data_IF_774913671070
#
_entry.id   IF_774913671070
#
_cell.length_a   1.000
_cell.length_b   1.000
_cell.length_c   1.000
_cell.angle_alpha   90.00
_cell.angle_beta   90.00
_cell.angle_gamma   90.00
#
_symmetry.space_group_name_H-M   'P 1'
#
loop_
_entity.id
_entity.type
_entity.pdbx_description
1 polymer ?
#
# COMPACT_ATOMS: atom_id res chain seq x y z
N UNK A 1 21.19 -12.42 -10.35
CA UNK A 1 20.36 -11.65 -10.66
C UNK A 1 20.25 -10.08 -10.08
N UNK A 2 19.86 -9.04 -11.11
CA UNK A 2 19.72 -7.54 -10.43
C UNK A 2 17.89 -7.86 -10.77
N UNK A 3 17.29 -7.60 -9.10
CA UNK A 3 15.64 -7.67 -9.87
C UNK A 3 15.98 -6.30 -9.75
N UNK A 4 15.28 -5.97 -11.25
CA UNK A 4 14.81 -4.69 -11.45
C UNK A 4 13.69 -4.76 -10.65
N UNK A 5 13.36 -2.96 -10.42
CA UNK A 5 11.91 -3.32 -9.26
C UNK A 5 10.65 -3.31 -9.59
N UNK A 6 10.23 -3.17 -11.11
CA UNK A 6 8.98 -3.62 -11.37
C UNK A 6 8.99 -5.40 -11.09
N UNK A 7 9.72 -5.74 -11.80
CA UNK A 7 9.92 -7.89 -11.08
C UNK A 7 9.87 -7.91 -10.05
N UNK A 8 10.01 -7.33 -8.88
CA UNK A 8 9.74 -7.13 -7.70
C UNK A 8 8.43 -6.85 -7.02
N UNK A 9 8.27 -6.00 -7.68
CA UNK A 9 6.83 -6.04 -7.07
C UNK A 9 5.32 -6.21 -7.79
N UNK A 10 6.30 -7.01 -8.89
CA UNK A 10 4.71 -8.34 -9.62
C UNK A 10 5.17 -9.37 -8.63
N UNK A 11 6.29 -10.04 -8.89
CA UNK A 11 6.42 -11.03 -7.64
C UNK A 11 5.63 -11.20 -5.81
N UNK A 12 5.84 -9.80 -5.32
CA UNK A 12 4.99 -9.17 -4.05
C UNK A 12 3.89 -9.38 -4.62
N UNK A 13 3.20 -8.67 -5.12
CA UNK A 13 1.29 -8.67 -6.27
C UNK A 13 1.35 -10.07 -6.02
N UNK A 14 1.91 -10.52 -7.14
CA UNK A 14 1.51 -12.26 -7.44
C UNK A 14 1.60 -13.24 -6.42
N UNK A 15 2.26 -13.26 -5.29
CA UNK A 15 2.24 -14.04 -3.82
C UNK A 15 1.18 -13.45 -3.27
N UNK A 16 0.93 -12.38 -2.71
CA UNK A 16 -0.35 -11.48 -2.23
C UNK A 16 -1.89 -11.92 -2.76
N UNK A 17 -1.99 -11.97 -4.21
CA UNK A 17 -3.22 -12.31 -4.41
C UNK A 17 -3.01 -14.06 -4.78
N UNK A 18 -2.33 -14.93 -4.62
CA UNK A 18 -2.27 -16.24 -4.22
C UNK A 18 -2.77 -16.51 -2.96
N UNK A 19 -1.75 -15.94 -2.23
CA UNK A 19 -1.95 -16.23 -0.76
C UNK A 19 -3.61 -15.39 -0.07
N UNK A 20 -4.29 -15.00 -0.87
CA UNK A 20 -5.40 -14.33 -0.65
C UNK A 20 -6.78 -15.65 -1.11
N UNK A 21 -6.35 -16.19 -2.45
CA UNK A 21 -7.49 -16.80 -3.23
C UNK A 21 -7.26 -18.49 -2.96
N UNK A 22 -6.02 -18.64 -2.06
CA UNK A 22 -5.76 -19.79 -1.36
C UNK A 22 -6.01 -19.84 -0.04
N UNK A 23 -6.31 -19.51 0.35
CA UNK A 23 -6.65 -18.81 1.83
C UNK A 23 -7.93 -19.50 2.08
N UNK A 24 -8.86 -19.91 1.49
CA UNK A 24 -10.30 -20.10 1.48
C UNK A 24 -10.21 -21.67 2.18
N UNK A 25 -9.23 -22.64 2.69
CA UNK A 25 -9.24 -23.72 3.03
C UNK A 25 -8.58 -23.86 4.28
N UNK A 26 -8.20 -22.58 4.81
CA UNK A 26 -6.84 -23.11 6.30
C UNK A 26 -6.61 -21.84 6.74
N UNK A 27 -7.83 -21.76 7.85
CA UNK A 27 -7.92 -20.56 8.82
C UNK A 27 -7.08 -20.43 9.37
N UNK A 28 -5.91 -19.35 9.51
CA UNK A 28 -5.96 -18.05 10.65
C UNK A 28 -5.63 -16.68 10.19
N UNK A 29 -5.91 -15.90 11.18
CA UNK A 29 -6.16 -14.61 10.75
C UNK A 29 -4.50 -13.82 10.28
N UNK A 30 -3.39 -14.95 10.40
CA UNK A 30 -2.24 -14.33 10.08
C UNK A 30 -1.78 -14.13 8.99
N UNK A 31 -2.71 -15.10 8.00
CA UNK A 31 -2.81 -15.18 6.16
C UNK A 31 -3.01 -13.88 5.86
N UNK A 32 -3.90 -13.15 6.51
CA UNK A 32 -4.42 -11.42 5.82
C UNK A 32 -3.40 -10.43 5.89
N UNK A 33 -2.58 -10.85 7.27
CA UNK A 33 -1.41 -9.55 7.70
C UNK A 33 -0.12 -9.97 6.47
N UNK A 34 -0.21 -11.26 5.99
CA UNK A 34 0.78 -11.22 4.91
C UNK A 34 0.51 -10.83 3.27
N UNK A 35 -0.89 -11.20 3.13
CA UNK A 35 -1.34 -10.65 2.50
C UNK A 35 -1.19 -8.95 1.81
N UNK A 36 -1.71 -8.28 2.93
CA UNK A 36 -2.06 -6.44 3.19
C UNK A 36 0.06 -6.32 2.57
N UNK A 37 0.31 -6.65 3.46
CA UNK A 37 2.19 -6.33 3.66
C UNK A 37 2.69 -6.43 2.22
N UNK A 38 2.52 -7.55 1.63
CA UNK A 38 2.73 -8.09 0.05
C UNK A 38 2.56 -6.93 -0.97
N UNK A 39 0.96 -7.05 -0.64
CA UNK A 39 0.20 -5.89 -1.44
C UNK A 39 0.92 -4.21 -1.47
N UNK A 40 0.73 -4.21 -0.17
CA UNK A 40 1.30 -2.51 -0.18
C UNK A 40 2.64 -2.48 -0.39
N UNK A 41 3.83 -3.69 -0.13
CA UNK A 41 5.15 -3.20 -0.48
C UNK A 41 5.24 -3.43 -2.09
N UNK A 42 3.98 -3.97 -2.53
CA UNK A 42 4.00 -3.83 -4.35
C UNK A 42 3.58 -2.62 -4.62
N UNK A 43 2.53 -2.12 -4.19
CA UNK A 43 2.30 -0.61 -4.73
C UNK A 43 3.21 -0.08 -4.09
N UNK A 44 4.01 0.61 -3.20
CA UNK A 44 5.16 1.40 -2.76
C UNK A 44 6.00 1.24 -4.18
N UNK A 45 6.42 0.12 -4.76
CA UNK A 45 7.29 0.02 -5.63
C UNK A 45 6.79 0.74 -7.35
N UNK A 46 5.28 0.28 -7.25
CA UNK A 46 4.91 0.62 -8.99
C UNK A 46 4.12 2.13 -8.20
N UNK A 47 3.99 2.55 -7.39
CA UNK A 47 3.55 4.18 -7.24
C UNK A 47 5.24 4.57 -7.41
N UNK A 48 6.73 4.78 -7.09
CA UNK A 48 7.85 5.11 -7.59
C UNK A 48 7.70 5.14 -8.75
N UNK A 49 7.85 3.91 -9.44
CA UNK A 49 7.98 3.55 -10.87
C UNK A 49 6.99 4.90 -11.66
N UNK A 50 5.65 4.74 -11.03
CA UNK A 50 4.97 5.98 -12.20
C UNK A 50 5.64 7.18 -11.94
N UNK A 51 5.54 7.43 -10.55
CA UNK A 51 6.26 8.90 -10.13
C UNK A 51 7.39 9.33 -11.07
N UNK A 52 8.27 8.37 -10.81
CA UNK A 52 9.55 9.00 -12.19
C UNK A 52 9.21 8.72 -13.70
N UNK A 53 8.21 8.28 -14.10
CA UNK A 53 7.21 8.57 -15.21
C UNK A 53 6.56 9.23 -15.61
N UNK A 54 6.28 10.06 -14.54
CA UNK A 54 5.65 11.65 -13.75
C UNK A 54 3.73 11.42 -14.47
N UNK A 55 3.64 9.83 -14.12
CA UNK A 55 2.48 9.57 -14.10
C UNK A 55 1.63 9.75 -12.28
N UNK A 56 0.57 10.03 -12.18
CA UNK A 56 0.12 10.07 -10.86
C UNK A 56 -0.28 8.41 -10.63
N UNK A 57 0.10 8.21 -9.39
CA UNK A 57 -0.09 6.85 -9.08
C UNK A 57 -1.75 7.02 -8.14
N UNK A 58 -2.37 6.07 -7.81
CA UNK A 58 -3.82 5.74 -6.68
C UNK A 58 -3.59 6.22 -5.38
N UNK A 59 -2.70 6.04 -5.18
CA UNK A 59 -1.80 6.00 -3.38
C UNK A 59 -2.18 7.84 -3.05
N UNK A 60 -1.27 8.68 -4.65
CA UNK A 60 -1.30 10.00 -4.38
C UNK A 60 -3.02 10.49 -4.57
N UNK A 61 -3.52 9.94 -5.10
CA UNK A 61 -4.77 10.21 -5.11
C UNK A 61 -5.87 9.91 -3.94
N UNK A 62 -5.85 9.21 -3.50
CA UNK A 62 -6.45 8.82 -1.97
C UNK A 62 -5.76 9.34 -1.01
N UNK A 63 -4.72 9.80 -0.66
CA UNK A 63 -4.22 11.24 -0.05
C UNK A 63 -4.81 12.28 0.09
N UNK A 64 -4.77 12.66 -1.59
CA UNK A 64 -5.84 14.07 -1.44
C UNK A 64 -7.69 13.78 -1.10
N UNK A 65 -8.26 12.81 -1.43
CA UNK A 65 -9.53 12.16 -0.97
C UNK A 65 -9.44 12.46 0.50
N UNK A 66 -8.70 11.55 1.40
CA UNK A 66 -8.29 11.49 2.80
C UNK A 66 -8.35 13.26 3.49
N UNK A 67 -7.24 14.15 3.03
CA UNK A 67 -7.01 15.83 3.63
C UNK A 67 -8.81 16.17 3.16
N UNK A 68 -9.35 15.86 2.10
CA UNK A 68 -10.05 16.34 2.01
C UNK A 68 -11.65 15.53 2.88
N UNK A 69 -11.33 14.48 2.93
CA UNK A 69 -12.50 14.00 4.34
C UNK A 69 -12.05 14.63 5.30
N UNK A 70 -10.60 14.70 5.73
CA UNK A 70 -10.43 15.21 7.05
C UNK A 70 -10.81 16.31 7.49
N UNK A 71 -10.74 17.20 6.15
CA UNK A 71 -11.27 18.55 6.32
C UNK A 71 -12.70 18.97 6.36
N UNK A 72 -13.35 18.45 5.85
CA UNK A 72 -14.68 18.72 5.96
C UNK A 72 -15.38 17.68 7.46
N UNK A 73 -14.93 16.53 8.11
CA UNK A 73 -15.39 15.92 9.52
C UNK A 73 -14.62 17.05 10.59
N UNK A 74 -13.51 17.47 10.32
CA UNK A 74 -13.04 18.37 11.77
C UNK A 74 -12.56 19.59 11.50
N UNK A 75 -13.47 20.30 10.46
CA UNK A 75 -12.78 21.46 9.83
C UNK A 75 -11.72 22.06 9.61
N UNK A 76 -9.97 20.68 10.09
CA UNK A 76 -8.77 21.45 9.66
C UNK A 76 -8.44 19.93 8.66
N UNK A 77 -7.67 20.43 7.42
CA UNK A 77 -7.29 19.67 6.64
C UNK A 77 -5.24 18.98 7.28
N UNK A 78 -5.86 17.84 7.49
CA UNK A 78 -4.55 17.40 7.79
C UNK A 78 -3.63 18.06 6.36
N UNK A 79 -2.13 17.99 6.59
CA UNK A 79 -1.15 18.07 5.74
C UNK A 79 -0.82 16.62 5.28
N UNK A 80 -0.30 16.79 4.07
CA UNK A 80 0.08 15.64 3.27
C UNK A 80 1.19 14.87 4.39
N UNK A 81 1.67 14.95 4.66
CA UNK A 81 3.22 14.70 5.80
C UNK A 81 2.21 13.69 6.78
N UNK A 82 1.28 14.44 7.42
CA UNK A 82 0.73 13.44 8.32
C UNK A 82 -0.15 12.54 7.69
N UNK A 83 -0.78 12.66 7.05
CA UNK A 83 -1.74 11.50 5.83
C UNK A 83 -0.27 10.29 5.31
N UNK A 84 0.55 10.68 5.04
CA UNK A 84 1.96 9.92 4.61
C UNK A 84 2.53 9.28 6.14
N UNK A 85 2.48 9.90 7.04
CA UNK A 85 3.11 9.72 8.19
C UNK A 85 2.84 8.27 8.74
N UNK A 86 0.79 8.71 9.23
CA UNK A 86 0.07 7.76 9.42
C UNK A 86 0.26 6.60 8.80
N UNK A 87 -0.16 6.47 7.20
CA UNK A 87 -0.25 5.80 6.42
C UNK A 87 1.16 4.42 6.30
N UNK A 88 2.05 5.08 6.58
CA UNK A 88 3.37 4.17 6.77
C UNK A 88 3.54 3.45 8.32
N UNK A 89 3.09 4.49 9.20
CA UNK A 89 2.82 3.74 10.42
C UNK A 89 2.47 2.52 10.62
N UNK A 90 0.92 3.00 10.69
CA UNK A 90 0.34 1.73 10.49
C UNK A 90 0.78 0.50 9.24
N UNK A 91 1.23 0.63 7.96
CA UNK A 91 2.15 -0.46 7.25
C UNK A 91 3.45 -1.12 8.23
N UNK A 92 4.16 -0.21 8.85
CA UNK A 92 5.39 -0.44 9.37
C UNK A 92 5.00 -1.69 10.49
N UNK A 93 3.64 -1.16 11.49
CA UNK A 93 3.13 -1.97 13.05
C UNK A 93 2.84 -3.68 12.03
N UNK A 94 2.14 -3.57 10.99
CA UNK A 94 1.14 -4.91 10.30
C UNK A 94 2.98 -5.77 10.19
N UNK A 95 4.14 -5.31 10.05
CA UNK A 95 5.25 -5.86 9.31
C UNK A 95 6.30 -6.86 10.83
N UNK A 96 5.46 -6.92 11.36
CA UNK A 96 5.78 -7.03 13.14
C UNK A 96 4.47 -7.84 14.22
#
# INVERSE_FOLDING_TARGET
MSHDPQSIAVWQLKTALRLYFEQEEHFDREGYYSVITLAGAAEEIFGKLLKENGIENSLDSLKKVAITITKQLFGEASTENEVVTRANDARNKLKH
#
